data_IF_449245315860
#
_entry.id   IF_449245315860
#
_cell.length_a   1.000
_cell.length_b   1.000
_cell.length_c   1.000
_cell.angle_alpha   90.00
_cell.angle_beta   90.00
_cell.angle_gamma   90.00
#
_symmetry.space_group_name_H-M   'P 1'
#
loop_
_entity.id
_entity.type
_entity.pdbx_description
1 polymer ?
#
# COMPACT_ATOMS: atom_id res chain seq x y z
N UNK A 1 31.79 19.74 28.09
CA UNK A 1 32.16 18.43 26.83
C UNK A 1 30.82 17.96 25.98
N UNK A 2 30.08 18.22 25.02
CA UNK A 2 28.68 17.58 24.67
C UNK A 2 28.78 16.60 23.36
N UNK A 3 28.69 15.56 23.17
CA UNK A 3 28.98 14.48 22.29
C UNK A 3 27.59 15.02 21.11
N UNK A 4 27.93 14.95 19.95
CA UNK A 4 26.85 15.41 19.07
C UNK A 4 26.33 13.86 18.77
N UNK A 5 24.77 14.04 18.84
CA UNK A 5 24.38 13.21 18.21
C UNK A 5 24.52 12.62 16.65
N UNK A 6 25.22 11.28 16.78
CA UNK A 6 24.88 10.94 15.14
C UNK A 6 23.89 10.65 14.65
N UNK A 7 23.48 11.65 13.63
CA UNK A 7 22.25 11.35 13.26
C UNK A 7 22.58 10.04 12.28
N UNK A 8 22.08 8.90 12.82
CA UNK A 8 22.35 7.73 11.99
C UNK A 8 21.55 8.06 10.73
N UNK A 9 22.54 8.28 9.64
CA UNK A 9 22.01 8.58 8.72
C UNK A 9 21.09 7.61 7.76
N UNK A 10 20.00 7.91 7.68
CA UNK A 10 18.55 6.62 6.84
C UNK A 10 19.36 7.14 5.84
N UNK A 11 19.88 5.43 5.40
CA UNK A 11 20.19 4.21 4.37
C UNK A 11 19.30 4.88 3.50
N UNK A 12 19.40 6.11 2.54
CA UNK A 12 19.02 6.09 1.25
C UNK A 12 19.81 4.76 0.64
N UNK A 13 19.15 4.18 -0.31
CA UNK A 13 19.44 3.09 -1.13
C UNK A 13 18.95 1.97 -0.96
N UNK A 14 18.01 1.04 -1.39
CA UNK A 14 17.72 0.00 -1.17
C UNK A 14 17.54 -1.25 -0.44
N UNK A 15 15.74 -0.87 0.05
CA UNK A 15 15.37 -2.58 0.94
C UNK A 15 14.21 -3.33 0.54
N UNK A 16 13.56 -2.15 -0.32
CA UNK A 16 12.48 -2.88 -0.88
C UNK A 16 12.53 -2.57 -2.41
N UNK A 17 12.11 -2.99 -2.81
CA UNK A 17 11.95 -3.26 -4.58
C UNK A 17 10.50 -2.39 -4.44
N UNK A 18 10.38 -0.98 -4.84
CA UNK A 18 9.21 -0.78 -4.44
C UNK A 18 8.25 -1.86 -5.42
N UNK A 19 7.12 -2.29 -4.75
CA UNK A 19 6.46 -3.15 -5.18
C UNK A 19 5.51 -1.90 -6.06
N UNK A 20 5.35 -1.62 -7.45
CA UNK A 20 4.91 -0.65 -8.29
C UNK A 20 3.56 -0.79 -7.93
N UNK A 21 3.21 0.45 -7.70
CA UNK A 21 1.63 0.80 -7.26
C UNK A 21 0.80 0.62 -8.52
N UNK A 22 0.40 -0.99 -8.28
CA UNK A 22 -0.51 -1.43 -9.61
C UNK A 22 -1.92 -1.48 -8.83
N UNK A 23 -2.63 -1.11 -9.52
CA UNK A 23 -4.51 -1.04 -8.79
C UNK A 23 -4.73 -2.98 -9.10
N UNK A 24 -5.11 -3.36 -8.17
CA UNK A 24 -5.52 -4.72 -7.91
C UNK A 24 -6.49 -5.29 -9.37
N UNK A 25 -7.43 -4.14 -9.36
CA UNK A 25 -8.12 -4.43 -10.83
C UNK A 25 -7.39 -4.42 -12.29
N UNK A 26 -6.23 -3.70 -12.05
CA UNK A 26 -5.70 -3.52 -13.50
C UNK A 26 -5.20 -5.10 -13.67
N UNK A 27 -4.35 -5.57 -12.64
CA UNK A 27 -3.49 -6.63 -12.46
C UNK A 27 -4.52 -8.30 -12.51
N UNK A 28 -5.91 -7.89 -12.11
CA UNK A 28 -6.92 -9.16 -12.26
C UNK A 28 -7.45 -8.74 -14.02
N UNK A 29 -7.32 -7.75 -14.60
CA UNK A 29 -7.77 -7.42 -15.18
C UNK A 29 -9.88 -7.58 -15.15
N UNK A 30 -9.93 -6.80 -14.48
CA UNK A 30 -11.42 -6.61 -13.94
C UNK A 30 -11.85 -5.58 -14.91
N UNK A 31 -12.96 -6.07 -15.52
CA UNK A 31 -13.21 -5.11 -16.33
C UNK A 31 -14.90 -4.43 -16.34
N UNK A 32 -15.65 -4.85 -14.95
CA UNK A 32 -16.95 -4.92 -14.69
C UNK A 32 -16.71 -4.73 -12.83
N UNK A 33 -16.86 -4.01 -12.49
CA UNK A 33 -17.54 -4.23 -11.10
C UNK A 33 -18.67 -3.99 -10.29
N UNK A 34 -19.20 -4.98 -9.88
CA UNK A 34 -20.58 -5.34 -9.17
C UNK A 34 -20.57 -5.01 -8.06
N UNK A 35 -21.81 -3.88 -7.53
CA UNK A 35 -21.36 -4.22 -5.68
C UNK A 35 -21.79 -5.05 -4.89
N UNK A 36 -22.65 -6.41 -5.84
CA UNK A 36 -22.71 -7.77 -4.94
C UNK A 36 -21.37 -8.82 -4.80
N UNK A 37 -20.44 -8.24 -5.44
CA UNK A 37 -19.34 -8.51 -5.44
C UNK A 37 -18.51 -8.41 -4.46
N UNK A 38 -18.75 -8.73 -2.84
CA UNK A 38 -18.64 -8.85 -1.95
C UNK A 38 -16.97 -9.14 -1.66
N UNK A 39 -16.64 -10.21 -2.39
CA UNK A 39 -14.61 -10.65 -2.62
C UNK A 39 -13.80 -9.39 -2.90
N UNK A 40 -14.31 -9.01 -3.77
CA UNK A 40 -13.53 -8.13 -4.69
C UNK A 40 -13.75 -7.08 -3.81
N UNK A 41 -14.57 -6.13 -3.53
CA UNK A 41 -15.26 -4.88 -2.55
C UNK A 41 -14.09 -4.93 -1.07
N UNK A 42 -14.02 -6.44 -0.44
CA UNK A 42 -13.74 -6.27 0.91
C UNK A 42 -12.21 -6.17 0.86
N UNK A 43 -11.21 -6.46 -0.68
CA UNK A 43 -10.16 -6.29 -0.74
C UNK A 43 -9.12 -4.71 -0.75
N UNK A 44 -10.29 -3.86 -0.95
CA UNK A 44 -10.26 -2.58 -0.71
C UNK A 44 -11.20 -1.73 0.46
N UNK A 45 -11.29 -2.16 1.28
CA UNK A 45 -11.77 -2.18 2.73
C UNK A 45 -10.96 -2.21 3.46
N UNK A 46 -10.96 -1.64 4.94
CA UNK A 46 -10.32 -1.79 6.29
C UNK A 46 -11.17 -2.67 7.09
N UNK A 47 -10.33 -3.21 7.93
CA UNK A 47 -10.92 -4.24 8.93
C UNK A 47 -12.60 -3.72 9.66
N UNK A 48 -12.31 -1.80 9.53
CA UNK A 48 -13.05 -1.41 10.22
C UNK A 48 -14.39 -1.05 9.38
N UNK A 49 -14.64 -1.82 8.15
CA UNK A 49 -15.15 -1.36 7.24
C UNK A 49 -14.89 0.08 6.61
N UNK A 50 -14.08 0.55 6.34
CA UNK A 50 -14.15 1.84 5.91
C UNK A 50 -13.10 1.82 4.45
N UNK A 51 -13.30 2.91 3.43
CA UNK A 51 -12.30 2.52 2.35
C UNK A 51 -11.13 3.26 2.26
N UNK A 52 -10.08 2.23 2.29
CA UNK A 52 -8.57 2.39 2.30
C UNK A 52 -7.93 3.35 1.27
N UNK A 53 -7.49 4.43 1.60
CA UNK A 53 -6.82 5.51 0.78
C UNK A 53 -5.77 4.74 -0.22
N UNK A 54 -5.33 4.95 -0.99
CA UNK A 54 -3.98 4.82 -2.18
C UNK A 54 -2.97 5.77 -1.77
#
# INVERSE_FOLDING_TARGET
>A
MAKKREQRGKNKDNARRSKKKVSLLSQEQVEYVDYKDVNLLRRFMSDRAKIRAR
#
